data_IF_751763203369
#
_entry.id   IF_751763203369
#
_cell.length_a   1.000
_cell.length_b   1.000
_cell.length_c   1.000
_cell.angle_alpha   90.00
_cell.angle_beta   90.00
_cell.angle_gamma   90.00
#
_symmetry.space_group_name_H-M   'P 1'
#
loop_
_entity.id
_entity.type
_entity.pdbx_description
1 polymer ?
#
# COMPACT_ATOMS: atom_id res chain seq x y z
N UNK A 1 29.55 -44.11 -6.85
CA UNK A 1 28.73 -43.94 -5.96
C UNK A 1 29.93 -43.26 -4.80
N UNK A 2 31.02 -43.02 -4.95
CA UNK A 2 31.80 -41.97 -4.11
C UNK A 2 31.73 -40.38 -4.63
N UNK A 3 31.60 -40.12 -5.86
CA UNK A 3 31.52 -39.21 -6.66
C UNK A 3 30.33 -38.14 -6.76
N UNK A 4 28.77 -39.27 -6.27
CA UNK A 4 27.72 -38.61 -6.16
C UNK A 4 27.53 -38.49 -4.89
N UNK A 5 27.69 -38.89 -3.90
CA UNK A 5 28.08 -38.67 -2.53
C UNK A 5 28.86 -36.99 -2.21
N UNK A 6 29.82 -36.89 -3.16
CA UNK A 6 30.32 -35.59 -2.73
C UNK A 6 29.69 -34.58 -3.61
N UNK A 7 28.98 -34.36 -4.54
CA UNK A 7 28.53 -33.65 -5.10
C UNK A 7 27.39 -33.01 -4.03
N UNK A 8 26.57 -34.35 -3.48
CA UNK A 8 25.51 -33.75 -2.63
C UNK A 8 25.71 -33.02 -1.66
N UNK A 9 27.28 -33.83 -1.11
CA UNK A 9 27.31 -33.26 0.18
C UNK A 9 27.82 -31.02 0.10
N UNK A 10 28.15 -30.94 -1.44
CA UNK A 10 28.48 -29.60 -1.88
C UNK A 10 27.41 -29.29 -2.02
N UNK A 11 26.29 -29.74 -2.51
CA UNK A 11 25.24 -29.21 -2.63
C UNK A 11 24.50 -28.77 -1.19
N UNK A 12 24.24 -29.70 -0.23
CA UNK A 12 23.51 -29.75 1.02
C UNK A 12 24.48 -28.74 1.76
N UNK A 13 25.79 -28.80 1.50
CA UNK A 13 26.85 -27.21 2.34
C UNK A 13 26.37 -26.10 1.72
N UNK A 14 26.16 -25.71 0.71
CA UNK A 14 25.75 -24.73 -0.33
C UNK A 14 24.16 -24.34 0.32
N UNK A 15 23.63 -25.06 0.28
CA UNK A 15 22.00 -24.81 0.62
C UNK A 15 21.78 -24.65 2.20
N UNK A 16 22.89 -25.45 3.05
CA UNK A 16 23.04 -24.97 4.43
C UNK A 16 23.15 -23.87 4.78
N UNK A 17 24.24 -23.20 3.91
CA UNK A 17 24.87 -21.74 4.34
C UNK A 17 23.61 -20.52 3.79
N UNK A 18 23.23 -20.97 2.28
CA UNK A 18 22.32 -20.02 1.80
C UNK A 18 21.12 -19.47 2.74
N UNK A 19 20.59 -20.88 3.31
CA UNK A 19 18.97 -20.52 4.04
C UNK A 19 19.24 -20.58 5.51
N UNK A 20 21.15 -20.09 6.15
CA UNK A 20 21.25 -20.01 7.29
C UNK A 20 21.15 -18.43 7.77
N UNK A 21 20.76 -17.76 6.72
CA UNK A 21 20.89 -16.13 7.01
C UNK A 21 19.55 -15.77 7.38
N UNK A 22 18.22 -16.26 6.78
CA UNK A 22 17.18 -16.56 7.42
C UNK A 22 16.93 -16.44 9.22
N UNK A 23 18.12 -17.31 9.60
CA UNK A 23 17.85 -17.10 11.25
C UNK A 23 18.15 -16.04 11.84
N UNK A 24 19.33 -15.22 10.75
CA UNK A 24 19.70 -13.95 11.07
C UNK A 24 18.55 -12.89 11.38
N UNK A 25 17.83 -13.30 10.35
CA UNK A 25 16.77 -11.76 9.90
C UNK A 25 15.75 -12.30 11.00
N UNK A 26 15.38 -13.49 11.24
CA UNK A 26 14.36 -13.87 12.63
C UNK A 26 14.92 -13.08 13.93
N UNK A 27 16.20 -13.46 14.29
CA UNK A 27 16.41 -12.69 15.56
C UNK A 27 16.40 -11.21 15.16
N UNK A 28 17.16 -10.84 14.41
CA UNK A 28 16.77 -9.23 14.54
C UNK A 28 15.50 -8.95 13.87
N UNK A 29 14.96 -9.20 13.24
CA UNK A 29 12.86 -9.13 13.83
C UNK A 29 12.64 -8.89 14.75
N UNK A 30 12.94 -10.31 15.81
CA UNK A 30 12.65 -10.20 17.01
C UNK A 30 13.10 -9.26 18.35
N UNK A 31 14.88 -8.80 17.72
CA UNK A 31 14.88 -7.99 19.02
C UNK A 31 13.86 -6.60 18.52
N UNK A 32 13.98 -6.44 16.66
CA UNK A 32 13.21 -5.04 16.19
C UNK A 32 12.05 -5.05 16.93
N UNK A 33 11.20 -5.82 17.47
CA UNK A 33 9.90 -5.92 17.54
C UNK A 33 9.71 -5.52 19.04
N UNK A 34 10.94 -6.14 20.16
CA UNK A 34 11.35 -5.75 21.01
C UNK A 34 11.50 -3.99 21.38
N UNK A 35 12.18 -4.01 20.51
CA UNK A 35 12.34 -2.16 20.62
C UNK A 35 11.62 -1.38 20.17
N UNK A 36 11.13 -1.99 19.67
CA UNK A 36 9.34 -0.84 18.69
C UNK A 36 8.51 -0.72 20.38
N UNK A 37 8.06 -1.61 20.98
CA UNK A 37 7.77 -1.84 22.26
C UNK A 37 8.20 -0.45 23.51
N UNK A 38 9.19 -0.29 23.40
CA UNK A 38 9.96 0.69 24.16
C UNK A 38 9.84 1.66 23.88
N UNK A 39 9.90 2.31 22.25
CA UNK A 39 9.90 3.56 22.06
C UNK A 39 8.37 4.23 22.54
N UNK A 40 8.79 5.20 23.22
CA UNK A 40 7.91 6.23 23.52
C UNK A 40 6.62 6.32 22.25
N UNK A 41 5.40 6.86 22.06
CA UNK A 41 4.57 6.72 21.23
C UNK A 41 4.77 8.34 20.92
N UNK A 42 5.28 8.38 19.30
CA UNK A 42 5.64 9.91 18.94
C UNK A 42 4.57 10.69 18.67
N UNK A 43 4.47 11.75 19.26
CA UNK A 43 3.38 12.90 19.63
C UNK A 43 3.86 13.55 18.21
N UNK A 44 3.13 13.55 17.08
CA UNK A 44 3.61 14.60 15.99
C UNK A 44 3.43 16.03 16.35
N UNK A 45 4.53 17.17 16.77
CA UNK A 45 4.21 18.33 17.00
C UNK A 45 3.50 19.17 16.05
N UNK A 46 3.48 18.91 14.86
CA UNK A 46 2.53 19.58 14.32
C UNK A 46 1.74 18.07 13.51
N UNK A 47 0.30 18.68 13.14
CA UNK A 47 -0.57 18.02 12.38
C UNK A 47 0.13 19.19 10.88
N UNK A 48 0.00 18.26 9.79
CA UNK A 48 -0.25 18.50 8.48
C UNK A 48 -1.79 18.05 7.71
N UNK A 49 -2.16 18.95 6.74
CA UNK A 49 -2.87 18.53 5.70
C UNK A 49 -2.47 17.25 4.80
N UNK A 50 -3.12 16.55 4.44
CA UNK A 50 -3.29 15.61 3.30
C UNK A 50 -4.30 15.32 2.24
N UNK A 51 -3.71 15.47 1.20
CA UNK A 51 -5.19 15.12 0.20
C UNK A 51 -4.32 13.74 -0.25
N UNK A 52 -5.22 13.01 -0.83
CA UNK A 52 -5.23 11.77 -1.28
C UNK A 52 -5.60 11.93 -2.42
N UNK A 53 -5.26 11.47 -3.81
CA UNK A 53 -5.19 11.84 -4.81
C UNK A 53 -5.47 10.18 -5.72
N UNK A 54 -6.46 9.83 -6.00
CA UNK A 54 -7.52 8.55 -6.47
C UNK A 54 -7.64 8.73 -7.73
N UNK A 55 -7.23 8.15 -8.71
CA UNK A 55 -7.18 7.72 -10.13
C UNK A 55 -8.15 6.57 -9.86
N UNK A 56 -9.75 6.28 -10.87
CA UNK A 56 -10.45 5.84 -10.75
C UNK A 56 -11.20 5.12 -11.81
N UNK A 57 -10.89 4.69 -12.55
CA UNK A 57 -12.11 3.98 -13.96
C UNK A 57 -12.36 2.55 -13.38
N UNK A 58 -13.77 3.02 -13.65
CA UNK A 58 -15.18 2.06 -13.40
C UNK A 58 -14.42 0.96 -11.95
N UNK A 59 -14.29 1.60 -11.03
CA UNK A 59 -13.97 0.91 -9.66
C UNK A 59 -15.45 1.07 -8.75
N UNK A 60 -16.82 1.33 -9.22
CA UNK A 60 -17.96 1.04 -8.40
C UNK A 60 -18.23 0.20 -7.28
N UNK A 61 -17.37 -1.08 -7.10
CA UNK A 61 -17.82 -2.13 -6.33
C UNK A 61 -16.60 -1.68 -5.12
N UNK A 62 -15.86 -0.94 -5.14
CA UNK A 62 -14.25 -0.81 -4.54
C UNK A 62 -14.61 0.69 -3.77
N UNK A 63 -14.69 1.44 -4.53
CA UNK A 63 -14.19 2.92 -4.28
C UNK A 63 -14.93 3.92 -3.32
N UNK A 64 -16.09 3.38 -3.13
CA UNK A 64 -17.20 3.69 -1.76
C UNK A 64 -16.37 3.00 -0.45
N UNK A 65 -15.53 1.47 -0.45
CA UNK A 65 -14.64 1.05 0.50
C UNK A 65 -13.83 1.99 0.68
N UNK A 66 -12.64 2.21 0.06
CA UNK A 66 -11.28 2.79 -0.05
C UNK A 66 -11.33 4.23 0.56
N UNK A 67 -12.59 5.26 0.06
CA UNK A 67 -12.72 6.33 0.78
C UNK A 67 -12.94 6.25 2.09
N UNK A 68 -14.21 4.95 2.70
CA UNK A 68 -14.20 5.18 3.88
C UNK A 68 -13.03 4.15 4.53
N UNK A 69 -12.41 3.85 3.98
CA UNK A 69 -11.28 3.24 4.72
C UNK A 69 -10.11 4.62 5.09
N UNK A 70 -10.02 5.32 4.49
CA UNK A 70 -8.98 6.39 4.10
C UNK A 70 -9.60 7.45 5.25
N UNK A 71 -11.31 7.73 5.42
CA UNK A 71 -11.76 8.75 6.49
C UNK A 71 -11.81 7.85 7.68
N UNK A 72 -11.65 6.58 8.09
CA UNK A 72 -11.07 6.26 9.42
C UNK A 72 -9.97 5.67 9.83
N UNK A 73 -8.96 6.46 9.30
CA UNK A 73 -7.60 6.65 9.83
C UNK A 73 -7.40 6.99 11.48
N UNK A 74 -6.81 7.09 12.18
CA UNK A 74 -6.75 7.68 13.23
C UNK A 74 -6.01 8.97 13.20
N UNK A 75 -6.27 10.21 12.45
CA UNK A 75 -6.27 11.70 12.07
C UNK A 75 -7.06 12.37 11.75
N UNK A 76 -7.25 13.61 12.56
CA UNK A 76 -8.52 14.46 12.33
C UNK A 76 -9.14 14.65 10.59
N UNK A 77 -10.23 14.19 10.82
CA UNK A 77 -10.83 13.97 9.33
C UNK A 77 -10.64 15.52 8.48
N UNK A 78 -10.27 16.95 8.99
CA UNK A 78 -10.34 18.02 8.74
C UNK A 78 -9.33 18.43 8.36
N UNK A 79 -8.63 17.48 8.55
CA UNK A 79 -6.79 17.81 7.58
C UNK A 79 -6.84 16.60 6.81
N UNK A 80 -8.13 15.58 6.03
CA UNK A 80 -7.64 14.59 4.99
C UNK A 80 -8.50 15.22 4.18
N UNK A 81 -7.91 15.72 3.03
CA UNK A 81 -9.01 15.78 1.46
C UNK A 81 -8.90 14.47 0.53
N UNK A 82 -10.13 14.00 0.16
CA UNK A 82 -10.06 12.66 -0.81
C UNK A 82 -10.40 13.54 -2.28
N UNK A 83 -9.53 13.24 -3.21
CA UNK A 83 -10.07 13.81 -4.59
C UNK A 83 -9.88 12.15 -5.32
N UNK A 84 -10.99 11.98 -5.68
CA UNK A 84 -10.87 11.12 -6.48
C UNK A 84 -11.09 11.72 -8.04
N UNK A 85 -10.16 11.26 -9.45
CA UNK A 85 -10.27 11.08 -10.75
C UNK A 85 -10.99 10.35 -11.49
N UNK A 86 -12.08 10.38 -11.85
CA UNK A 86 -12.73 9.65 -12.69
C UNK A 86 -12.51 9.78 -14.05
N UNK A 87 -11.27 8.44 -14.34
CA UNK A 87 -10.87 8.74 -15.91
C UNK A 87 -11.67 7.62 -16.56
N UNK A 88 -12.47 8.14 -17.49
CA UNK A 88 -13.30 7.30 -18.71
C UNK A 88 -14.23 6.54 -18.37
N UNK A 89 -15.09 6.97 -16.99
CA UNK A 89 -15.68 6.08 -16.26
C UNK A 89 -17.04 5.79 -17.13
N UNK A 90 -17.80 4.58 -17.54
CA UNK A 90 -18.92 4.55 -17.75
C UNK A 90 -19.80 3.88 -16.57
N UNK A 91 -19.64 3.92 -16.00
CA UNK A 91 -20.36 3.28 -14.47
C UNK A 91 -20.44 4.30 -13.44
N UNK A 92 -21.15 3.77 -12.45
CA UNK A 92 -21.42 5.36 -10.93
C UNK A 92 -20.28 5.42 -10.18
N UNK A 93 -19.18 4.88 -10.58
CA UNK A 93 -17.95 5.35 -10.14
C UNK A 93 -17.88 6.62 -9.11
N UNK A 94 -18.14 7.52 -9.94
CA UNK A 94 -17.78 9.20 -9.66
C UNK A 94 -18.94 9.02 -8.91
N UNK A 95 -20.12 8.98 -8.79
CA UNK A 95 -21.31 9.28 -7.97
C UNK A 95 -21.24 8.39 -6.52
N UNK A 96 -20.61 7.31 -6.77
CA UNK A 96 -20.55 6.23 -5.09
C UNK A 96 -19.44 7.55 -4.28
N UNK A 97 -18.22 8.16 -5.15
CA UNK A 97 -17.45 8.34 -4.53
C UNK A 97 -17.89 10.00 -3.94
N UNK A 98 -18.65 10.53 -4.85
CA UNK A 98 -19.84 11.45 -4.57
C UNK A 98 -20.14 11.39 -2.96
N UNK A 99 -20.98 10.66 -3.11
CA UNK A 99 -21.59 10.36 -1.98
C UNK A 99 -20.96 9.55 -0.80
N UNK A 100 -20.01 9.01 -0.90
CA UNK A 100 -18.75 8.94 0.79
C UNK A 100 -18.32 10.11 0.80
N UNK A 101 -18.48 11.54 0.19
CA UNK A 101 -17.95 12.70 0.43
C UNK A 101 -16.16 13.00 0.08
N UNK A 102 -16.19 12.48 -1.17
CA UNK A 102 -14.63 12.84 -1.81
C UNK A 102 -15.18 14.14 -2.92
N UNK A 103 -14.02 14.84 -3.18
CA UNK A 103 -14.00 15.77 -4.35
C UNK A 103 -13.86 15.08 -5.87
N UNK A 104 -14.61 14.97 -6.58
CA UNK A 104 -14.80 14.28 -8.01
C UNK A 104 -14.56 15.28 -8.95
N UNK A 105 -13.52 14.53 -9.68
CA UNK A 105 -13.32 15.49 -10.94
C UNK A 105 -13.77 14.19 -11.72
N UNK A 106 -14.51 14.65 -13.16
CA UNK A 106 -14.44 13.21 -14.15
C UNK A 106 -13.89 13.97 -15.26
N UNK A 107 -12.92 13.19 -15.89
CA UNK A 107 -12.06 13.11 -17.20
C UNK A 107 -12.75 12.07 -18.25
N UNK A 108 -13.06 12.34 -19.85
CA UNK A 108 -12.84 11.66 -20.54
C UNK A 108 -12.10 12.14 -21.63
N UNK A 109 -11.15 11.19 -21.91
CA UNK A 109 -10.06 11.95 -23.00
C UNK A 109 -9.76 10.52 -23.13
N UNK A 110 -10.12 10.34 -24.58
CA UNK A 110 -9.96 8.41 -25.08
C UNK A 110 -8.16 8.96 -25.81
N UNK A 111 -7.62 9.69 -26.00
CA UNK A 111 -6.87 9.69 -26.33
C UNK A 111 -5.19 9.60 -25.31
N UNK A 112 -5.17 10.00 -24.00
CA UNK A 112 -4.51 10.40 -23.09
C UNK A 112 -5.48 9.44 -22.15
N UNK A 113 -4.92 7.75 -22.24
CA UNK A 113 -5.31 7.36 -21.45
C UNK A 113 -4.68 6.65 -20.43
N UNK A 114 -4.91 6.52 -18.68
CA UNK A 114 -4.45 5.71 -18.28
C UNK A 114 -4.35 6.41 -17.10
N UNK A 115 -3.78 5.76 -15.45
CA UNK A 115 -3.26 6.74 -14.42
C UNK A 115 -2.46 7.45 -14.44
N UNK A 116 -1.58 7.78 -14.95
CA UNK A 116 -0.41 8.51 -15.36
C UNK A 116 -0.67 10.04 -16.10
N UNK A 117 -1.90 9.96 -16.91
CA UNK A 117 -2.57 10.96 -17.24
C UNK A 117 -3.70 11.58 -16.71
N UNK A 118 -4.31 10.65 -15.74
CA UNK A 118 -5.23 11.18 -14.86
C UNK A 118 -4.99 11.60 -13.56
N UNK A 119 -3.91 12.21 -13.52
CA UNK A 119 -2.78 12.11 -11.75
C UNK A 119 -2.29 13.10 -12.44
#
# INVERSE_FOLDING_TARGET
MKAIASINTVIYTLLTVLYFYQFIYIVIALIGEKRKKKQPEYEPKKLHRFAFIIAARNENAVIGNLIKSIKAQNYPSELIDVVVVADNCTDNTAEIARSCGAIVYERFNKVLVGKGYAL
#
